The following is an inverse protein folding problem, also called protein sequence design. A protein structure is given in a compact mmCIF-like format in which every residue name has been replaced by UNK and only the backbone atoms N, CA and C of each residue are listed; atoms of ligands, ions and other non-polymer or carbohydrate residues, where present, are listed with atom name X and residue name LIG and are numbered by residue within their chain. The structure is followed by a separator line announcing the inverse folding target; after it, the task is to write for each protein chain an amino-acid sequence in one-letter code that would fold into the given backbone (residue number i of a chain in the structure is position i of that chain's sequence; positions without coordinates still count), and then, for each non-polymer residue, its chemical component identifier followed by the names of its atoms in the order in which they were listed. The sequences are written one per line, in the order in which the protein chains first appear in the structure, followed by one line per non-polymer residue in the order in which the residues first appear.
data_IF_347047282662
#
_entry.id   IF_347047282662
#
_cell.length_a   1.000
_cell.length_b   1.000
_cell.length_c   1.000
_cell.angle_alpha   90.00
_cell.angle_beta   90.00
_cell.angle_gamma   90.00
#
_symmetry.space_group_name_H-M   'P 1'
#
loop_
_entity.id
_entity.type
_entity.pdbx_description
1 polymer ?
#
# COMPACT_ATOMS: atom_id res chain seq x y z
N UNK A 1 33.13 -20.01 -29.26
CA UNK A 1 32.30 -20.85 -28.95
C UNK A 1 31.21 -20.26 -28.01
N UNK A 2 29.93 -19.68 -28.37
CA UNK A 2 28.81 -19.93 -28.77
C UNK A 2 28.45 -20.91 -28.41
N UNK A 3 27.13 -20.90 -27.27
CA UNK A 3 26.15 -21.69 -27.16
C UNK A 3 25.07 -20.63 -26.85
N UNK A 4 24.29 -20.62 -27.24
CA UNK A 4 22.63 -20.01 -27.26
C UNK A 4 22.06 -19.24 -26.49
N UNK A 5 21.47 -17.85 -26.96
CA UNK A 5 20.04 -17.78 -26.79
C UNK A 5 19.02 -19.01 -26.47
N UNK A 6 18.13 -18.77 -25.82
CA UNK A 6 16.97 -19.46 -25.92
C UNK A 6 15.93 -17.91 -25.16
N UNK A 7 15.33 -17.45 -26.23
CA UNK A 7 14.30 -16.44 -26.45
C UNK A 7 13.01 -17.26 -26.23
N UNK A 8 12.01 -17.17 -25.19
CA UNK A 8 10.91 -17.33 -24.98
C UNK A 8 9.88 -16.44 -24.50
N UNK A 9 9.60 -15.72 -25.57
CA UNK A 9 7.94 -14.72 -25.17
C UNK A 9 6.57 -16.10 -24.92
N UNK A 10 6.29 -15.41 -24.21
CA UNK A 10 4.91 -16.12 -24.10
C UNK A 10 3.91 -14.95 -23.45
N UNK A 11 3.36 -14.38 -24.15
CA UNK A 11 2.52 -13.68 -24.52
C UNK A 11 1.45 -14.09 -23.88
N UNK A 12 0.89 -13.61 -22.60
CA UNK A 12 -0.52 -13.77 -22.24
C UNK A 12 -1.17 -12.46 -21.89
N UNK A 13 -1.84 -11.84 -23.29
CA UNK A 13 -2.70 -10.84 -23.24
C UNK A 13 -4.21 -11.22 -23.01
N UNK A 14 -4.26 -10.97 -21.39
CA UNK A 14 -5.60 -11.46 -20.79
C UNK A 14 -6.60 -9.90 -21.31
N UNK A 15 -7.98 -9.98 -22.10
CA UNK A 15 -8.45 -9.13 -22.75
C UNK A 15 -9.68 -8.56 -21.25
N UNK A 16 -9.02 -7.44 -21.18
CA UNK A 16 -10.13 -6.87 -20.27
C UNK A 16 -11.22 -6.17 -20.51
N UNK A 17 -12.26 -7.22 -20.87
CA UNK A 17 -14.04 -7.09 -21.52
C UNK A 17 -14.52 -5.58 -20.14
N UNK A 18 -13.89 -4.54 -20.46
CA UNK A 18 -15.21 -3.59 -19.73
C UNK A 18 -16.14 -3.37 -20.27
N UNK A 19 -17.40 -4.15 -19.62
CA UNK A 19 -18.50 -3.33 -20.01
C UNK A 19 -18.75 -2.38 -19.01
N UNK A 20 -19.11 -0.66 -19.05
CA UNK A 20 -19.34 0.40 -18.54
C UNK A 20 -20.98 0.59 -19.05
N UNK A 21 -22.04 0.58 -18.65
CA UNK A 21 -23.20 1.11 -18.79
C UNK A 21 -23.19 2.98 -19.38
N UNK A 22 -23.01 3.25 -20.57
CA UNK A 22 -23.52 4.68 -20.70
C UNK A 22 -24.87 5.04 -20.01
N UNK A 23 -24.19 5.94 -19.01
CA UNK A 23 -25.38 6.86 -18.53
C UNK A 23 -24.68 8.21 -19.54
N UNK A 24 -26.48 8.17 -20.29
CA UNK A 24 -26.53 9.83 -20.68
C UNK A 24 -26.77 10.22 -19.80
N UNK A 25 -26.06 10.72 -19.23
CA UNK A 25 -26.18 12.48 -18.25
C UNK A 25 -26.88 13.81 -19.32
N UNK A 26 -27.89 14.00 -19.13
CA UNK A 26 -28.80 14.59 -19.91
C UNK A 26 -28.43 16.54 -19.53
N UNK A 27 -27.78 16.84 -20.20
CA UNK A 27 -27.23 18.27 -20.60
C UNK A 27 -28.75 19.17 -19.83
N UNK A 28 -28.47 19.86 -18.67
CA UNK A 28 -29.62 20.62 -18.04
C UNK A 28 -28.57 21.77 -18.08
N UNK A 29 -28.84 22.60 -19.10
CA UNK A 29 -27.87 23.59 -19.74
C UNK A 29 -28.81 24.98 -18.84
N UNK A 30 -28.38 25.55 -17.48
CA UNK A 30 -28.68 26.68 -17.24
C UNK A 30 -27.93 27.90 -17.94
N UNK A 31 -28.97 28.68 -18.39
CA UNK A 31 -28.63 30.59 -18.53
C UNK A 31 -27.23 30.77 -18.65
N UNK A 32 -27.06 31.52 -19.81
CA UNK A 32 -25.75 32.98 -19.78
C UNK A 32 -24.82 32.91 -18.30
N UNK A 33 -23.53 33.54 -19.30
CA UNK A 33 -22.70 34.18 -18.95
C UNK A 33 -22.53 35.14 -17.38
N UNK A 34 -22.41 34.44 -16.70
CA UNK A 34 -21.90 35.51 -15.51
C UNK A 34 -20.35 36.12 -15.64
N UNK A 35 -20.17 36.99 -15.58
CA UNK A 35 -18.71 37.82 -15.91
C UNK A 35 -17.90 37.36 -15.06
N UNK A 36 -16.91 36.85 -15.38
CA UNK A 36 -15.59 36.47 -14.92
C UNK A 36 -15.25 37.44 -13.88
N UNK A 37 -16.01 37.65 -12.58
CA UNK A 37 -15.49 38.41 -11.20
C UNK A 37 -13.91 37.60 -10.92
N UNK A 38 -13.09 38.17 -11.60
CA UNK A 38 -11.51 38.47 -11.10
C UNK A 38 -11.71 38.01 -9.57
N UNK A 39 -11.96 37.08 -9.16
CA UNK A 39 -11.69 36.23 -7.65
C UNK A 39 -10.25 36.46 -7.53
N UNK A 40 -9.87 37.70 -6.37
CA UNK A 40 -9.18 37.54 -5.48
C UNK A 40 -8.19 36.16 -5.61
N UNK A 41 -7.54 35.25 -5.82
CA UNK A 41 -6.80 34.51 -5.20
C UNK A 41 -6.18 34.74 -4.20
N UNK A 42 -6.29 34.77 -2.97
CA UNK A 42 -5.26 35.05 -2.19
C UNK A 42 -4.65 33.61 -2.16
N UNK A 43 -3.00 34.10 -1.72
CA UNK A 43 -2.49 33.40 -1.72
C UNK A 43 -2.71 32.29 -1.14
N UNK A 44 -2.80 30.71 -1.21
CA UNK A 44 -3.32 29.81 0.02
C UNK A 44 -1.48 29.52 0.80
N UNK A 45 -2.25 30.34 1.48
CA UNK A 45 -1.08 29.73 2.73
C UNK A 45 -0.35 28.58 3.26
N UNK A 46 0.73 28.03 2.90
CA UNK A 46 1.01 26.59 3.09
C UNK A 46 0.91 26.32 4.56
N UNK A 47 -0.16 25.58 5.19
CA UNK A 47 -0.71 24.59 6.61
C UNK A 47 -0.43 23.55 6.65
N UNK A 48 0.39 23.43 8.04
CA UNK A 48 1.36 22.79 7.44
C UNK A 48 0.94 22.02 9.57
N UNK A 49 -0.54 21.45 9.78
CA UNK A 49 -0.65 20.48 11.12
C UNK A 49 -0.18 20.13 11.63
N UNK A 50 0.27 19.13 12.38
CA UNK A 50 0.16 17.63 12.91
C UNK A 50 0.57 17.49 14.51
N UNK A 51 -0.75 17.00 14.93
CA UNK A 51 -0.65 16.68 15.94
C UNK A 51 -0.69 14.86 16.39
N UNK A 52 -0.51 14.82 17.10
CA UNK A 52 0.10 13.12 17.96
C UNK A 52 -0.03 13.19 18.84
N UNK A 53 -1.30 12.57 19.73
CA UNK A 53 -1.73 12.45 20.95
C UNK A 53 -2.07 10.64 21.56
N UNK A 54 -1.73 10.58 22.35
CA UNK A 54 -1.86 8.44 22.53
C UNK A 54 -1.47 7.75 21.52
N UNK A 55 -0.71 7.95 20.35
CA UNK A 55 -0.96 7.21 19.37
C UNK A 55 -1.86 7.36 17.84
N UNK A 56 -2.89 8.52 18.14
CA UNK A 56 -3.19 8.97 17.08
C UNK A 56 -2.87 10.46 16.49
N UNK A 57 -3.00 10.21 15.59
CA UNK A 57 -2.26 11.43 14.06
C UNK A 57 -3.28 12.21 13.74
N UNK A 58 -3.57 13.22 14.09
CA UNK A 58 -4.50 14.35 13.10
C UNK A 58 -3.23 15.08 12.33
N UNK A 59 -3.38 15.30 11.30
CA UNK A 59 -2.66 16.26 10.17
C UNK A 59 -3.69 16.79 9.19
N UNK A 60 -3.22 18.05 8.89
CA UNK A 60 -3.70 18.61 7.87
C UNK A 60 -2.87 19.74 7.51
N UNK A 61 -2.81 19.18 6.07
CA UNK A 61 -1.66 19.42 5.33
C UNK A 61 -2.12 20.10 4.01
N UNK A 62 -1.65 21.57 3.15
CA UNK A 62 -1.89 21.77 2.14
C UNK A 62 -0.92 22.69 1.65
N UNK A 63 -0.39 22.08 0.80
CA UNK A 63 1.02 22.27 -0.37
C UNK A 63 1.92 21.54 0.52
N UNK A 64 2.20 20.88 1.79
CA UNK A 64 2.93 20.57 2.60
C UNK A 64 4.89 19.64 1.50
N UNK A 65 5.10 19.71 1.74
CA UNK A 65 6.44 18.86 1.35
C UNK A 65 6.60 17.43 1.95
N UNK A 66 6.40 16.48 1.49
CA UNK A 66 6.40 15.40 1.74
C UNK A 66 7.43 14.70 2.68
N UNK A 67 8.68 14.95 2.39
CA UNK A 67 9.58 14.40 3.15
C UNK A 67 9.69 15.18 4.29
N UNK A 68 9.55 15.99 4.55
CA UNK A 68 9.58 17.28 5.92
C UNK A 68 7.97 16.91 7.02
N UNK A 69 6.88 16.00 6.44
CA UNK A 69 5.56 15.96 7.12
C UNK A 69 6.14 14.70 7.48
N UNK A 70 6.94 13.41 6.80
CA UNK A 70 7.01 12.21 7.35
C UNK A 70 8.14 12.31 8.17
N UNK A 71 9.33 13.61 8.34
CA UNK A 71 10.30 13.92 9.55
C UNK A 71 9.70 14.10 10.95
N UNK A 72 8.64 15.02 10.70
CA UNK A 72 7.69 15.23 12.04
C UNK A 72 6.93 14.41 12.31
N UNK A 73 6.58 13.47 11.97
CA UNK A 73 5.93 12.73 11.88
C UNK A 73 6.77 11.96 12.77
N UNK A 74 8.00 11.17 12.24
CA UNK A 74 8.78 10.44 12.90
C UNK A 74 9.12 11.00 13.86
N UNK A 75 9.47 12.18 14.09
CA UNK A 75 10.04 13.34 15.13
C UNK A 75 9.21 12.76 16.78
N UNK A 76 7.95 13.30 16.16
CA UNK A 76 6.86 13.23 17.55
C UNK A 76 6.37 11.69 17.61
N UNK A 77 6.39 10.47 16.69
CA UNK A 77 6.04 9.38 16.91
C UNK A 77 7.13 8.53 17.24
N UNK A 78 8.66 8.95 17.48
CA UNK A 78 10.19 8.59 18.09
C UNK A 78 10.36 7.07 17.25
N UNK A 79 10.32 7.20 15.30
CA UNK A 79 10.97 6.08 15.25
C UNK A 79 11.83 6.57 13.50
N UNK A 80 12.48 6.08 13.37
CA UNK A 80 13.19 6.51 12.06
C UNK A 80 13.07 6.44 11.23
N UNK A 81 13.16 7.56 10.08
CA UNK A 81 13.16 7.31 9.02
C UNK A 81 13.56 7.68 8.03
N UNK A 82 14.03 7.14 6.52
CA UNK A 82 14.46 6.98 5.59
C UNK A 82 14.23 7.59 3.95
N UNK A 83 14.05 7.97 3.76
CA UNK A 83 13.24 8.94 2.17
C UNK A 83 14.17 9.18 1.66
N UNK A 84 13.91 8.52 0.16
CA UNK A 84 14.59 9.41 -1.15
C UNK A 84 14.32 10.52 -1.28
N UNK A 85 15.51 11.39 -2.05
CA UNK A 85 15.13 12.88 -2.05
C UNK A 85 14.29 12.45 -2.91
N UNK A 86 13.94 12.07 -3.98
CA UNK A 86 12.88 12.39 -5.37
C UNK A 86 11.75 12.10 -4.41
N UNK A 87 11.06 11.25 -3.93
CA UNK A 87 10.17 11.40 -2.81
C UNK A 87 9.79 12.45 -2.13
N UNK A 88 11.04 12.70 -1.32
CA UNK A 88 10.98 13.95 -0.15
C UNK A 88 10.48 14.91 -0.81
N UNK A 89 10.63 15.61 -2.17
CA UNK A 89 10.03 17.11 -2.26
C UNK A 89 8.82 16.64 -2.82
N UNK A 90 8.36 15.93 -3.28
CA UNK A 90 7.01 15.94 -3.91
C UNK A 90 5.60 16.69 -2.46
N UNK A 91 4.82 17.61 -3.23
CA UNK A 91 3.77 18.10 -2.44
C UNK A 91 2.75 17.24 -2.42
N UNK A 92 2.38 17.30 -1.20
CA UNK A 92 0.77 16.52 -0.73
C UNK A 92 -0.23 17.34 -0.18
N UNK A 93 -1.43 17.19 -0.36
CA UNK A 93 -2.18 18.18 0.02
C UNK A 93 -3.16 16.66 0.83
N UNK A 94 -3.49 16.95 2.27
CA UNK A 94 -4.29 16.28 2.83
C UNK A 94 -4.99 16.41 4.43
N UNK A 95 -6.17 16.03 4.70
CA UNK A 95 -6.71 16.43 6.19
C UNK A 95 -7.11 14.74 6.69
N UNK A 96 -6.29 14.27 7.92
CA UNK A 96 -6.69 12.85 8.70
C UNK A 96 -6.86 13.96 9.86
N UNK A 97 -7.65 13.28 10.81
CA UNK A 97 -8.30 12.91 12.27
C UNK A 97 -8.05 11.91 12.93
N UNK A 98 -7.77 11.76 14.12
CA UNK A 98 -7.46 10.93 14.93
C UNK A 98 -7.37 9.33 14.46
N UNK A 99 -7.00 9.32 13.45
CA UNK A 99 -6.27 7.91 12.64
C UNK A 99 -4.57 7.54 13.37
N UNK A 100 -4.68 6.13 13.58
CA UNK A 100 -3.47 5.87 14.19
C UNK A 100 -1.88 6.01 13.70
N UNK A 101 -1.25 6.01 13.87
CA UNK A 101 0.13 6.25 13.15
C UNK A 101 0.21 5.68 12.14
N UNK A 102 0.57 4.32 12.15
CA UNK A 102 0.63 3.36 10.90
C UNK A 102 -0.11 3.75 9.77
N UNK A 103 -1.83 3.79 9.94
CA UNK A 103 -2.54 3.38 9.05
C UNK A 103 -2.38 4.64 8.74
N UNK A 104 -2.08 5.75 9.05
CA UNK A 104 -1.78 7.32 8.40
C UNK A 104 -0.86 7.76 7.82
N UNK A 105 0.19 6.95 8.15
CA UNK A 105 1.67 6.51 7.23
C UNK A 105 1.29 5.69 6.34
N UNK A 106 0.44 4.58 6.18
CA UNK A 106 0.00 4.08 4.76
C UNK A 106 -0.80 4.63 3.88
N UNK A 107 -1.90 5.49 4.82
CA UNK A 107 -2.85 6.02 3.61
C UNK A 107 -1.84 7.28 2.55
N UNK A 108 -0.70 7.81 3.34
CA UNK A 108 0.04 8.98 2.85
C UNK A 108 0.90 8.71 1.92
N UNK A 109 1.43 7.17 2.02
CA UNK A 109 1.73 6.55 0.74
C UNK A 109 1.16 6.11 -0.19
N UNK A 110 -0.33 6.21 -0.42
CA UNK A 110 -1.14 5.36 -1.14
C UNK A 110 -2.02 6.72 -1.67
N UNK A 111 -1.61 7.96 -1.08
CA UNK A 111 -1.81 8.71 -1.90
C UNK A 111 -1.05 9.73 -2.76
N UNK A 112 0.21 9.20 -2.40
CA UNK A 112 1.44 9.78 -3.42
C UNK A 112 1.56 8.67 -4.09
N UNK A 113 0.98 7.72 -4.65
CA UNK A 113 1.16 6.59 -5.51
C UNK A 113 2.44 5.42 -4.72
N UNK A 114 3.33 5.65 -4.22
CA UNK A 114 4.33 4.92 -3.97
C UNK A 114 4.49 3.80 -3.70
N UNK A 115 4.20 2.96 -4.09
CA UNK A 115 4.42 1.42 -3.54
C UNK A 115 5.89 0.51 -2.96
N UNK A 116 6.80 1.40 -3.76
CA UNK A 116 8.16 0.87 -2.80
C UNK A 116 8.50 1.50 -1.54
N UNK A 117 8.07 1.21 -0.57
CA UNK A 117 8.45 1.49 1.03
C UNK A 117 8.37 -0.12 1.60
N UNK A 118 9.11 0.12 2.88
CA UNK A 118 9.32 -0.76 3.61
C UNK A 118 9.13 0.10 4.91
N UNK A 119 8.54 -0.70 6.00
CA UNK A 119 7.87 -0.75 7.20
C UNK A 119 7.97 -1.95 8.36
N UNK A 120 9.84 -1.34 9.39
CA UNK A 120 9.72 -2.45 10.36
C UNK A 120 9.80 -1.99 11.35
N UNK A 121 9.03 -3.17 12.23
CA UNK A 121 8.79 -3.33 13.29
C UNK A 121 9.32 -3.52 14.48
N UNK A 122 9.08 -3.31 15.65
CA UNK A 122 9.77 -3.57 16.80
C UNK A 122 9.34 -4.74 17.07
N UNK A 123 9.64 -5.26 18.73
CA UNK A 123 8.70 -6.55 19.36
C UNK A 123 7.42 -5.92 20.02
N UNK A 124 7.08 -4.62 20.38
CA UNK A 124 5.75 -4.08 21.00
C UNK A 124 4.84 -4.09 19.52
N UNK A 125 5.29 -4.38 18.43
CA UNK A 125 4.37 -4.57 17.17
C UNK A 125 4.20 -2.69 16.91
N UNK A 126 4.92 -1.99 17.35
CA UNK A 126 5.32 -0.15 16.59
C UNK A 126 5.93 0.04 15.46
N UNK A 127 5.59 0.71 14.77
CA UNK A 127 6.62 1.26 13.75
C UNK A 127 8.05 1.75 14.70
N UNK A 128 9.51 0.73 14.37
CA UNK A 128 10.53 1.34 14.44
C UNK A 128 11.25 2.03 13.20
N UNK A 129 11.10 1.96 11.97
CA UNK A 129 12.26 2.28 11.00
C UNK A 129 11.26 2.46 9.78
N UNK A 130 11.17 3.41 8.71
CA UNK A 130 10.46 3.47 8.09
C UNK A 130 11.37 3.70 6.72
N UNK A 131 11.42 3.19 5.68
CA UNK A 131 12.31 3.72 4.29
C UNK A 131 11.25 3.86 3.31
N UNK A 132 11.48 4.51 2.29
CA UNK A 132 11.00 4.91 0.88
C UNK A 132 11.74 5.13 0.10
N UNK A 133 11.53 4.08 -0.69
CA UNK A 133 12.56 4.39 -1.71
C UNK A 133 11.85 4.97 -3.11
N UNK A 134 12.24 6.03 -3.56
CA UNK A 134 11.81 6.64 -4.75
C UNK A 134 12.20 5.57 -5.75
N UNK A 135 11.39 5.74 -7.12
CA UNK A 135 11.09 4.51 -7.74
C UNK A 135 12.62 4.26 -9.31
N UNK A 136 13.61 4.56 -8.28
CA UNK A 136 14.95 4.12 -8.93
C UNK A 136 15.02 2.55 -8.69
N UNK A 137 15.31 1.70 -9.55
CA UNK A 137 14.88 0.04 -9.55
C UNK A 137 15.84 -0.35 -8.40
N UNK A 138 15.54 -1.05 -7.39
CA UNK A 138 15.62 -1.27 -6.06
C UNK A 138 16.33 -2.72 -6.76
N UNK A 139 17.38 -2.67 -6.72
CA UNK A 139 18.28 -3.57 -7.37
C UNK A 139 18.19 -4.86 -6.06
N UNK A 140 17.21 -5.44 -5.74
CA UNK A 140 16.88 -6.28 -4.35
C UNK A 140 17.91 -6.81 -3.76
N UNK A 141 18.60 -6.72 -3.16
CA UNK A 141 19.65 -7.59 -2.76
C UNK A 141 19.10 -8.88 -2.87
N UNK A 142 19.65 -9.45 -3.80
CA UNK A 142 19.25 -11.23 -3.69
C UNK A 142 19.57 -11.92 -2.19
N UNK A 143 19.00 -12.00 -1.83
CA UNK A 143 18.40 -12.65 -0.83
C UNK A 143 19.01 -14.11 -1.16
N UNK A 144 20.29 -13.84 -0.08
CA UNK A 144 21.27 -15.15 -0.82
C UNK A 144 21.11 -15.99 0.48
N UNK A 145 19.60 -16.92 -0.14
CA UNK A 145 19.25 -17.55 1.06
C UNK A 145 20.20 -19.37 0.52
N UNK A 146 21.39 -18.75 1.64
CA UNK A 146 22.28 -20.22 1.75
C UNK A 146 21.04 -21.15 1.74
N UNK A 147 21.16 -22.32 0.95
CA UNK A 147 20.34 -23.36 1.48
C UNK A 147 20.64 -24.45 2.80
N UNK A 148 20.13 -23.80 3.27
CA UNK A 148 20.06 -24.63 4.79
C UNK A 148 20.02 -26.29 4.44
N UNK A 149 20.76 -27.12 4.34
CA UNK A 149 20.92 -28.17 4.40
C UNK A 149 20.43 -28.92 5.63
N UNK A 150 19.01 -28.81 5.16
CA UNK A 150 17.54 -29.65 6.13
C UNK A 150 18.81 -30.89 6.15
N UNK A 151 19.31 -31.49 7.38
CA UNK A 151 19.05 -32.77 8.02
C UNK A 151 18.25 -33.92 7.37
N UNK A 152 18.20 -34.62 6.43
CA UNK A 152 17.13 -35.21 6.14
C UNK A 152 16.39 -35.90 7.75
N UNK A 153 15.37 -35.32 7.63
CA UNK A 153 14.57 -36.41 9.12
C UNK A 153 13.72 -37.34 8.65
N UNK A 154 13.90 -38.18 8.78
CA UNK A 154 13.09 -39.61 8.39
C UNK A 154 12.07 -39.75 8.91
N UNK A 155 11.44 -40.89 8.00
CA UNK A 155 10.06 -41.87 8.10
C UNK A 155 8.80 -40.89 7.52
N UNK A 156 8.01 -41.68 6.91
CA UNK A 156 6.64 -41.64 6.75
C UNK A 156 5.81 -41.84 7.31
N UNK A 157 5.32 -41.35 8.68
CA UNK A 157 4.16 -41.73 9.21
C UNK A 157 3.04 -42.22 8.27
N UNK A 158 2.90 -43.67 8.32
CA UNK A 158 1.84 -44.64 7.92
C UNK A 158 0.12 -43.65 8.20
N UNK A 159 -0.51 -43.28 7.41
CA UNK A 159 -1.69 -42.78 7.64
C UNK A 159 -3.22 -44.05 7.48
N UNK A 160 -3.05 -44.97 9.13
CA UNK A 160 -3.76 -45.39 9.49
C UNK A 160 -5.38 -44.60 9.05
N UNK A 161 -5.93 -44.84 7.88
CA UNK A 161 -7.67 -44.81 7.35
C UNK A 161 -8.49 -45.07 9.10
N UNK A 162 -9.36 -44.19 9.52
CA UNK A 162 -10.54 -45.36 10.39
C UNK A 162 -11.09 -45.55 9.22
N UNK A 163 -12.10 -46.99 9.64
CA UNK A 163 -13.21 -47.54 9.17
C UNK A 163 -14.37 -46.05 8.89
N UNK A 164 -14.67 -46.42 7.95
CA UNK A 164 -16.33 -45.74 7.20
C UNK A 164 -17.19 -46.46 8.93
N UNK A 165 -18.06 -45.64 8.82
CA UNK A 165 -19.62 -46.39 9.84
C UNK A 165 -20.79 -46.55 8.79
N UNK A 166 -20.76 -47.83 9.09
CA UNK A 166 -22.17 -49.02 8.80
C UNK A 166 -23.06 -47.93 8.58
N UNK A 167 -23.91 -47.66 7.49
CA UNK A 167 -25.61 -46.99 7.17
C UNK A 167 -26.59 -47.84 8.42
N UNK A 168 -27.20 -47.27 8.27
CA UNK A 168 -28.52 -47.89 9.45
C UNK A 168 -29.58 -48.61 8.55
N UNK A 169 -29.76 -49.92 9.05
CA UNK A 169 -30.79 -50.21 8.50
C UNK A 169 -32.17 -49.81 8.35
N UNK A 170 -32.37 -49.99 6.81
CA UNK A 170 -33.81 -49.40 6.23
C UNK A 170 -34.91 -50.63 6.83
N UNK A 171 -35.89 -49.18 7.59
CA UNK A 171 -37.03 -49.82 7.92
C UNK A 171 -37.87 -49.90 7.21
N UNK A 172 -38.40 -50.81 6.78
CA UNK A 172 -40.07 -51.01 5.63
C UNK A 172 -40.71 -50.81 6.39
N UNK A 173 -41.60 -49.70 5.35
CA UNK A 173 -43.16 -49.13 5.92
C UNK A 173 -44.30 -50.43 5.82
N UNK A 174 -45.36 -50.74 6.42
CA UNK A 174 -46.31 -51.84 6.48
C UNK A 174 -47.50 -51.03 5.61
#
# INVERSE_FOLDING_TARGET
MIIKSIFLSFTFFTFFTFFLPVFSVQAQQPAAPATPQDIPVEPVKPVMKIEVNDGLLSVELSDAEFGNVIKEIAEKAKFKTEISNDVAVKKISTTFKDIEVERGVRRLLTIMKEKDFTISYNTAGLIDKLEIYGGGVISRPAVNTQPQKQPARQKPFQRVTPPSPLPPPTTLPQ
#
